data_IF_167270295862
#
_entry.id   IF_167270295862
#
_cell.length_a   1.000
_cell.length_b   1.000
_cell.length_c   1.000
_cell.angle_alpha   90.00
_cell.angle_beta   90.00
_cell.angle_gamma   90.00
#
_symmetry.space_group_name_H-M   'P 1'
#
loop_
_entity.id
_entity.type
_entity.pdbx_description
1 polymer ?
#
# COMPACT_ATOMS: atom_id res chain seq x y z
N UNK A 1 -46.93 -12.98 -21.05
CA UNK A 1 -48.11 -11.94 -20.90
C UNK A 1 -47.24 -10.77 -20.94
N UNK A 2 -46.95 -10.20 -22.11
CA UNK A 2 -46.40 -9.21 -22.89
C UNK A 2 -47.12 -7.67 -22.64
N UNK A 3 -46.41 -6.69 -21.68
CA UNK A 3 -47.41 -5.53 -21.62
C UNK A 3 -46.48 -4.28 -22.32
N UNK A 4 -47.30 -3.60 -22.87
CA UNK A 4 -47.26 -2.52 -24.14
C UNK A 4 -47.99 -1.38 -23.38
N UNK A 5 -47.33 0.04 -23.01
CA UNK A 5 -47.89 0.99 -22.58
C UNK A 5 -48.67 2.02 -23.61
N UNK A 6 -49.63 2.24 -23.77
CA UNK A 6 -50.54 3.09 -24.95
C UNK A 6 -50.28 4.41 -23.64
N UNK A 7 -49.94 5.43 -24.71
CA UNK A 7 -50.07 6.73 -24.47
C UNK A 7 -51.34 7.21 -24.08
N UNK A 8 -51.49 7.18 -23.13
CA UNK A 8 -53.28 8.14 -22.66
C UNK A 8 -52.94 9.02 -22.20
N UNK A 9 -53.83 10.52 -22.19
CA UNK A 9 -53.41 11.65 -21.13
C UNK A 9 -53.98 11.29 -19.66
N UNK A 10 -54.57 10.79 -19.49
CA UNK A 10 -55.23 10.17 -18.50
C UNK A 10 -54.26 9.85 -17.11
N UNK A 11 -52.67 9.89 -17.61
CA UNK A 11 -51.63 9.65 -16.38
C UNK A 11 -50.64 10.35 -17.02
N UNK A 12 -50.36 10.81 -15.37
CA UNK A 12 -49.63 11.85 -15.36
C UNK A 12 -48.23 10.99 -15.23
N UNK A 13 -47.27 10.49 -15.84
CA UNK A 13 -46.01 10.10 -16.18
C UNK A 13 -45.18 11.32 -16.43
N UNK A 14 -44.66 11.51 -15.15
CA UNK A 14 -43.44 12.25 -15.24
C UNK A 14 -42.46 12.20 -16.68
N UNK A 15 -42.66 13.54 -17.36
CA UNK A 15 -41.62 13.51 -19.23
C UNK A 15 -40.26 12.73 -19.32
N UNK A 16 -39.90 11.89 -18.40
CA UNK A 16 -38.25 11.69 -18.45
C UNK A 16 -38.31 10.10 -18.68
N UNK A 17 -39.66 9.40 -18.23
CA UNK A 17 -39.30 8.12 -18.21
C UNK A 17 -40.22 7.13 -19.41
N UNK A 18 -39.59 6.66 -20.41
CA UNK A 18 -39.92 5.62 -21.23
C UNK A 18 -40.80 4.43 -21.25
N UNK A 19 -41.03 4.16 -19.89
CA UNK A 19 -42.03 3.06 -19.63
C UNK A 19 -43.52 3.76 -18.50
N UNK A 20 -43.20 4.80 -18.31
CA UNK A 20 -44.25 5.66 -17.26
C UNK A 20 -44.54 4.68 -16.10
N UNK A 21 -45.96 4.51 -15.90
CA UNK A 21 -46.62 3.39 -14.99
C UNK A 21 -45.87 1.95 -14.62
N UNK A 22 -45.66 1.60 -16.13
CA UNK A 22 -44.83 0.02 -16.36
C UNK A 22 -43.40 -0.41 -15.68
N UNK A 23 -42.74 1.33 -15.10
CA UNK A 23 -41.49 0.68 -14.99
C UNK A 23 -41.43 0.04 -13.56
N UNK A 24 -42.16 0.41 -12.30
CA UNK A 24 -41.95 -0.70 -11.29
C UNK A 24 -42.32 -2.15 -11.75
N UNK A 25 -43.51 -2.07 -12.04
CA UNK A 25 -43.63 -3.90 -12.51
C UNK A 25 -42.41 -4.63 -13.14
N UNK A 26 -41.92 -3.56 -14.70
CA UNK A 26 -40.80 -4.17 -15.02
C UNK A 26 -39.79 -4.12 -13.85
N UNK A 27 -39.25 -3.29 -13.09
CA UNK A 27 -37.93 -3.22 -12.44
C UNK A 27 -38.55 -4.52 -11.50
N UNK A 28 -39.93 -4.96 -11.23
CA UNK A 28 -40.30 -6.45 -10.08
C UNK A 28 -39.70 -7.38 -10.73
N UNK A 29 -40.28 -7.26 -12.42
CA UNK A 29 -40.15 -8.76 -13.28
C UNK A 29 -38.50 -9.38 -13.79
N UNK A 30 -37.91 -7.95 -13.52
CA UNK A 30 -36.40 -8.30 -14.03
C UNK A 30 -35.70 -8.94 -12.68
N UNK A 31 -36.15 -8.59 -11.68
CA UNK A 31 -35.81 -8.88 -10.04
C UNK A 31 -35.86 -10.21 -10.06
N UNK A 32 -37.53 -11.05 -10.32
CA UNK A 32 -37.45 -12.31 -10.30
C UNK A 32 -37.10 -12.92 -10.86
N UNK A 33 -37.29 -12.39 -12.43
CA UNK A 33 -36.68 -13.10 -13.16
C UNK A 33 -34.99 -13.30 -13.33
N UNK A 34 -34.40 -12.59 -13.09
CA UNK A 34 -33.02 -12.71 -12.37
C UNK A 34 -32.76 -13.94 -11.80
N UNK A 35 -33.81 -13.65 -10.33
CA UNK A 35 -33.57 -15.15 -9.21
C UNK A 35 -34.09 -15.98 -9.82
N UNK A 36 -35.13 -16.66 -10.70
CA UNK A 36 -35.74 -17.75 -11.40
C UNK A 36 -34.51 -18.54 -12.55
N UNK A 37 -33.48 -17.20 -12.70
CA UNK A 37 -32.50 -17.90 -14.13
C UNK A 37 -31.58 -19.56 -13.27
N UNK A 38 -31.18 -19.30 -11.71
CA UNK A 38 -30.45 -20.39 -11.62
C UNK A 38 -31.05 -21.25 -11.57
N UNK A 39 -32.56 -20.92 -11.18
CA UNK A 39 -33.30 -21.92 -10.71
C UNK A 39 -34.47 -23.20 -12.07
N UNK A 40 -35.58 -22.40 -11.76
CA UNK A 40 -36.72 -22.81 -12.65
C UNK A 40 -36.27 -22.36 -14.26
N UNK A 41 -35.86 -21.89 -14.96
CA UNK A 41 -34.90 -20.98 -16.19
C UNK A 41 -33.62 -21.48 -16.28
N UNK A 42 -32.98 -22.19 -15.76
CA UNK A 42 -31.58 -22.82 -15.65
C UNK A 42 -31.66 -23.61 -17.22
N UNK A 43 -32.54 -24.03 -17.89
CA UNK A 43 -31.91 -24.71 -19.40
C UNK A 43 -32.90 -23.72 -19.86
N UNK A 44 -33.13 -22.69 -19.78
CA UNK A 44 -33.62 -21.49 -20.88
C UNK A 44 -32.36 -21.18 -21.63
N UNK A 45 -32.70 -20.97 -23.18
CA UNK A 45 -31.43 -20.70 -24.20
C UNK A 45 -31.02 -19.10 -23.51
N UNK A 46 -29.71 -19.01 -23.28
CA UNK A 46 -29.60 -18.01 -22.91
C UNK A 46 -29.36 -16.93 -23.30
N UNK A 47 -29.26 -17.23 -25.12
CA UNK A 47 -29.63 -16.02 -26.14
C UNK A 47 -31.05 -15.16 -25.59
N UNK A 48 -32.01 -16.15 -25.56
CA UNK A 48 -33.56 -15.36 -25.27
C UNK A 48 -33.80 -14.60 -23.85
N UNK A 49 -32.78 -15.37 -22.78
CA UNK A 49 -33.39 -15.19 -21.65
C UNK A 49 -32.40 -13.94 -21.36
N UNK A 50 -31.03 -13.69 -21.98
CA UNK A 50 -30.46 -12.00 -22.16
C UNK A 50 -31.29 -11.48 -22.87
N UNK A 51 -31.77 -11.71 -23.74
CA UNK A 51 -32.75 -10.62 -24.36
C UNK A 51 -33.92 -10.58 -23.46
N UNK A 52 -34.36 -11.38 -23.13
CA UNK A 52 -35.81 -10.75 -21.65
C UNK A 52 -35.29 -9.76 -21.06
N UNK A 53 -34.29 -9.85 -20.44
CA UNK A 53 -33.57 -9.17 -19.70
C UNK A 53 -33.30 -8.10 -20.33
N UNK A 54 -32.65 -7.77 -21.01
CA UNK A 54 -32.21 -6.31 -22.26
C UNK A 54 -31.68 -5.31 -20.92
N UNK A 55 -30.63 -6.21 -20.59
CA UNK A 55 -29.82 -5.45 -19.75
C UNK A 55 -28.34 -4.89 -20.43
N UNK A 56 -28.24 -3.32 -19.89
CA UNK A 56 -27.64 -2.60 -20.40
C UNK A 56 -25.51 -3.35 -20.14
N UNK A 57 -25.30 -3.81 -21.46
CA UNK A 57 -23.89 -4.34 -21.52
C UNK A 57 -22.67 -3.18 -22.06
N UNK A 58 -23.26 -2.11 -22.57
CA UNK A 58 -22.24 -1.11 -22.92
C UNK A 58 -22.82 0.27 -22.12
N UNK A 59 -21.87 0.23 -20.99
CA UNK A 59 -21.89 1.64 -20.40
C UNK A 59 -21.20 2.35 -20.38
N UNK A 60 -20.69 2.84 -22.02
CA UNK A 60 -19.60 3.62 -22.27
C UNK A 60 -20.05 5.22 -21.87
N UNK A 61 -21.68 5.39 -21.74
CA UNK A 61 -22.14 6.85 -21.72
C UNK A 61 -23.22 7.10 -20.31
N UNK A 62 -22.61 5.67 -19.78
CA UNK A 62 -23.65 5.99 -18.03
C UNK A 62 -22.43 6.95 -17.78
N UNK A 63 -22.60 7.73 -16.67
CA UNK A 63 -21.66 8.67 -15.75
C UNK A 63 -22.77 8.26 -14.43
N UNK A 64 -22.53 7.30 -13.65
CA UNK A 64 -23.14 6.66 -12.85
C UNK A 64 -22.68 7.58 -11.60
N UNK A 65 -24.40 8.31 -11.12
CA UNK A 65 -24.32 8.98 -10.08
C UNK A 65 -23.45 8.72 -8.66
N UNK A 66 -22.54 9.42 -7.98
CA UNK A 66 -22.24 8.70 -6.76
C UNK A 66 -22.95 8.98 -5.97
N UNK A 67 -24.11 8.56 -5.76
CA UNK A 67 -24.64 8.11 -4.82
C UNK A 67 -24.84 6.51 -4.94
N UNK A 68 -25.54 6.31 -6.37
CA UNK A 68 -25.88 4.83 -7.09
C UNK A 68 -24.67 4.01 -6.50
N UNK A 69 -23.44 4.56 -7.06
CA UNK A 69 -22.19 3.73 -6.62
C UNK A 69 -21.90 3.59 -5.30
N UNK A 70 -22.20 4.54 -4.18
CA UNK A 70 -21.60 4.29 -2.97
C UNK A 70 -22.63 3.29 -2.39
N UNK A 71 -24.07 3.34 -2.63
CA UNK A 71 -25.25 2.67 -1.87
C UNK A 71 -24.59 1.04 -2.24
N UNK A 72 -24.27 0.59 -3.72
CA UNK A 72 -23.85 -0.53 -4.53
C UNK A 72 -22.58 -0.54 -3.76
N UNK A 73 -21.62 -0.23 -3.09
CA UNK A 73 -20.10 -1.03 -2.72
C UNK A 73 -21.32 -1.28 -1.32
N UNK A 74 -21.41 -0.18 -0.50
CA UNK A 74 -22.38 -0.55 0.73
C UNK A 74 -22.94 -1.90 1.03
N UNK A 75 -23.48 -2.65 0.00
CA UNK A 75 -24.40 -3.45 -0.22
C UNK A 75 -23.34 -4.47 -0.74
N UNK A 76 -22.40 -4.49 -1.43
CA UNK A 76 -21.16 -5.33 -1.65
C UNK A 76 -20.57 -5.79 -0.45
N UNK A 77 -19.65 -5.12 0.23
CA UNK A 77 -19.41 -5.06 1.19
C UNK A 77 -20.03 -5.80 2.39
N UNK A 78 -21.09 -5.65 2.70
CA UNK A 78 -22.33 -6.26 3.11
C UNK A 78 -22.51 -8.10 3.04
N UNK A 79 -21.79 -8.23 1.42
CA UNK A 79 -22.24 -9.42 1.09
C UNK A 79 -21.14 -10.17 0.81
N UNK A 80 -19.54 -9.49 0.32
CA UNK A 80 -18.08 -9.84 -0.08
C UNK A 80 -17.45 -9.53 1.43
N UNK A 81 -16.48 -10.56 2.12
CA UNK A 81 -15.68 -10.56 2.72
C UNK A 81 -14.39 -9.95 2.21
N UNK A 82 -13.11 -9.12 2.81
CA UNK A 82 -12.20 -8.96 2.99
C UNK A 82 -11.51 -9.95 2.25
N UNK A 83 -11.70 -11.24 2.13
CA UNK A 83 -11.11 -12.39 2.18
C UNK A 83 -11.51 -12.87 0.60
N UNK A 84 -12.61 -12.48 0.22
CA UNK A 84 -13.39 -12.89 -1.02
C UNK A 84 -12.98 -11.59 -1.93
N UNK A 85 -12.58 -10.57 -1.74
CA UNK A 85 -11.79 -9.67 -2.95
C UNK A 85 -10.30 -10.46 -2.73
N UNK A 86 -9.73 -10.99 -1.80
CA UNK A 86 -8.24 -11.19 -1.71
C UNK A 86 -8.17 -12.60 -2.83
N UNK A 87 -9.34 -13.10 -3.22
CA UNK A 87 -9.70 -14.55 -3.80
C UNK A 87 -9.76 -13.90 -5.48
N UNK A 88 -10.41 -13.03 -5.60
CA UNK A 88 -10.97 -12.21 -7.04
C UNK A 88 -9.60 -11.94 -7.28
N UNK A 89 -8.90 -11.24 -6.67
CA UNK A 89 -7.31 -10.44 -6.71
C UNK A 89 -6.19 -11.67 -7.55
N UNK A 90 -6.40 -12.36 -6.61
CA UNK A 90 -5.96 -13.90 -6.98
C UNK A 90 -5.82 -14.79 -8.01
N UNK A 91 -6.94 -14.79 -8.44
CA UNK A 91 -7.70 -15.40 -9.68
C UNK A 91 -7.49 -14.71 -10.63
N UNK A 92 -8.03 -13.01 -10.51
CA UNK A 92 -7.67 -12.24 -12.08
C UNK A 92 -6.09 -11.79 -11.97
N UNK A 93 -5.32 -12.17 -11.41
CA UNK A 93 -3.70 -12.30 -11.53
C UNK A 93 -3.32 -13.54 -11.92
N UNK A 94 -4.26 -14.69 -12.27
CA UNK A 94 -4.09 -16.09 -12.40
C UNK A 94 -2.96 -17.09 -12.00
N UNK A 95 -2.98 -16.88 -10.78
CA UNK A 95 -2.42 -17.12 -9.82
C UNK A 95 -3.19 -18.46 -8.85
N UNK A 96 -4.69 -18.48 -9.28
CA UNK A 96 -5.51 -19.52 -8.57
C UNK A 96 -6.27 -20.57 -9.90
N UNK A 97 -6.58 -21.08 -9.83
CA UNK A 97 -8.03 -21.73 -10.14
C UNK A 97 -9.46 -21.07 -10.12
N UNK A 98 -10.02 -21.09 -11.24
CA UNK A 98 -11.51 -20.74 -11.09
C UNK A 98 -12.28 -21.32 -10.09
N UNK A 99 -12.01 -22.44 -9.50
CA UNK A 99 -13.11 -23.12 -8.44
C UNK A 99 -13.16 -22.32 -7.28
N UNK A 100 -12.05 -21.45 -6.74
CA UNK A 100 -11.47 -21.06 -5.78
C UNK A 100 -12.22 -19.38 -5.66
N UNK A 101 -13.15 -19.46 -6.88
CA UNK A 101 -14.01 -18.00 -6.88
C UNK A 101 -15.47 -18.25 -7.46
N UNK A 102 -15.56 -19.94 -6.92
CA UNK A 102 -17.33 -20.09 -8.11
C UNK A 102 -18.55 -19.36 -7.33
N UNK A 103 -18.32 -19.43 -5.88
CA UNK A 103 -18.86 -19.25 -4.84
C UNK A 103 -19.22 -17.68 -4.97
N UNK A 104 -18.65 -16.90 -5.84
CA UNK A 104 -18.47 -15.47 -5.49
C UNK A 104 -19.37 -15.27 -6.84
N UNK A 105 -18.96 -16.08 -8.11
CA UNK A 105 -19.55 -15.70 -9.22
C UNK A 105 -21.18 -15.15 -9.59
N UNK A 106 -22.25 -16.11 -8.85
CA UNK A 106 -23.66 -15.53 -8.95
C UNK A 106 -23.81 -14.41 -8.47
N UNK A 107 -23.28 -13.86 -7.27
CA UNK A 107 -23.31 -12.62 -6.49
C UNK A 107 -22.66 -11.34 -7.66
N UNK A 108 -21.95 -11.58 -8.22
CA UNK A 108 -21.21 -10.27 -8.96
C UNK A 108 -21.90 -10.52 -9.82
N UNK A 109 -22.32 -11.44 -10.70
CA UNK A 109 -24.01 -11.36 -12.21
C UNK A 109 -24.94 -11.38 -11.59
N UNK A 110 -25.39 -11.45 -10.79
CA UNK A 110 -26.76 -10.56 -9.90
C UNK A 110 -26.50 -8.76 -9.98
N UNK A 111 -25.81 -8.66 -9.53
CA UNK A 111 -24.99 -6.95 -9.50
C UNK A 111 -24.64 -6.18 -10.93
N UNK A 112 -24.34 -6.92 -11.47
CA UNK A 112 -23.86 -6.71 -12.94
C UNK A 112 -24.99 -7.12 -14.09
N UNK A 113 -25.52 -7.66 -13.42
CA UNK A 113 -27.00 -7.53 -14.40
C UNK A 113 -28.46 -6.57 -13.77
N UNK A 114 -27.93 -6.57 -12.62
CA UNK A 114 -28.93 -5.53 -11.79
C UNK A 114 -28.27 -3.56 -12.57
N UNK A 115 -27.56 -3.90 -13.05
CA UNK A 115 -26.86 -2.54 -13.99
C UNK A 115 -26.22 -1.89 -12.68
N UNK A 116 -26.22 -2.35 -11.47
CA UNK A 116 -25.36 -1.61 -10.60
C UNK A 116 -23.98 -1.12 -10.60
N UNK A 117 -22.96 -2.48 -11.45
CA UNK A 117 -21.63 -2.72 -11.74
C UNK A 117 -21.43 -2.14 -13.35
N UNK A 118 -21.53 -0.42 -13.43
CA UNK A 118 -21.20 -0.07 -14.76
C UNK A 118 -19.83 -0.39 -15.89
N UNK A 119 -19.60 -1.84 -15.67
CA UNK A 119 -18.49 -2.43 -16.40
C UNK A 119 -19.09 -2.85 -17.91
N UNK A 120 -18.21 -2.36 -18.78
CA UNK A 120 -18.41 -2.77 -20.20
C UNK A 120 -17.52 -3.78 -20.48
N UNK A 121 -18.25 -4.51 -20.74
CA UNK A 121 -18.67 -6.19 -21.04
C UNK A 121 -18.43 -6.25 -22.73
N UNK A 122 -17.41 -7.15 -23.00
CA UNK A 122 -17.72 -7.26 -24.62
C UNK A 122 -19.45 -8.50 -24.64
N UNK A 123 -19.83 -8.89 -25.70
CA UNK A 123 -21.08 -10.04 -25.56
C UNK A 123 -20.83 -11.17 -25.80
N UNK A 124 -19.26 -11.39 -25.75
CA UNK A 124 -19.07 -13.26 -25.32
C UNK A 124 -18.82 -13.36 -23.87
N UNK A 125 -17.80 -12.15 -23.23
CA UNK A 125 -18.13 -12.17 -21.77
C UNK A 125 -19.27 -12.07 -21.03
N UNK A 126 -20.35 -10.91 -21.52
CA UNK A 126 -21.55 -10.83 -20.80
C UNK A 126 -22.19 -12.34 -20.82
N UNK A 127 -21.87 -12.91 -21.90
CA UNK A 127 -22.38 -14.21 -22.13
C UNK A 127 -22.13 -15.59 -21.62
N UNK A 128 -20.58 -15.58 -21.34
CA UNK A 128 -19.89 -16.72 -20.06
C UNK A 128 -20.37 -16.03 -18.79
N UNK A 129 -20.45 -14.94 -18.38
CA UNK A 129 -20.60 -14.89 -17.03
C UNK A 129 -22.48 -14.15 -16.83
N UNK A 130 -23.17 -14.72 -17.91
CA UNK A 130 -24.87 -14.80 -17.93
C UNK A 130 -24.87 -16.47 -17.43
N UNK A 131 -24.37 -17.69 -18.08
CA UNK A 131 -24.19 -18.55 -18.03
C UNK A 131 -24.06 -19.42 -17.17
N UNK A 132 -22.50 -19.07 -16.87
CA UNK A 132 -21.99 -19.35 -15.25
C UNK A 132 -22.58 -18.79 -13.85
N UNK A 133 -22.97 -17.32 -13.94
CA UNK A 133 -23.17 -16.62 -12.94
C UNK A 133 -24.92 -16.59 -12.63
N UNK A 134 -25.57 -16.66 -13.95
CA UNK A 134 -27.03 -16.42 -13.61
C UNK A 134 -27.85 -17.98 -13.73
N UNK A 135 -27.13 -18.72 -14.60
CA UNK A 135 -27.57 -19.79 -15.24
C UNK A 135 -26.91 -21.13 -14.33
N UNK A 136 -26.21 -20.73 -13.26
CA UNK A 136 -25.76 -21.61 -12.56
C UNK A 136 -24.84 -22.77 -13.31
N UNK A 137 -24.64 -22.55 -14.47
CA UNK A 137 -23.92 -23.50 -15.57
C UNK A 137 -22.80 -24.13 -15.15
N UNK A 138 -22.31 -24.96 -15.37
CA UNK A 138 -20.53 -25.67 -15.32
C UNK A 138 -20.39 -25.37 -16.75
N UNK A 139 -18.94 -24.86 -16.85
CA UNK A 139 -17.87 -24.71 -17.86
C UNK A 139 -18.18 -25.88 -18.78
N UNK A 140 -18.71 -27.36 -19.18
CA UNK A 140 -18.67 -27.84 -20.21
C UNK A 140 -20.29 -27.61 -20.63
N UNK A 141 -21.55 -27.25 -19.97
CA UNK A 141 -22.88 -26.93 -20.64
C UNK A 141 -22.50 -25.36 -21.00
N UNK A 142 -21.34 -24.89 -20.65
CA UNK A 142 -21.64 -23.40 -20.70
C UNK A 142 -20.79 -23.25 -22.32
N UNK A 143 -19.94 -24.28 -22.58
CA UNK A 143 -18.89 -24.72 -23.58
C UNK A 143 -20.23 -25.38 -25.11
N UNK A 144 -21.17 -25.98 -24.74
CA UNK A 144 -22.00 -26.76 -25.43
C UNK A 144 -23.49 -25.69 -25.98
N UNK A 145 -23.69 -25.08 -24.70
CA UNK A 145 -24.64 -23.69 -25.39
C UNK A 145 -24.08 -22.67 -26.17
N UNK A 146 -22.59 -21.89 -25.60
CA UNK A 146 -22.16 -21.33 -26.65
C UNK A 146 -21.68 -21.86 -28.09
N UNK A 147 -21.29 -22.90 -28.18
CA UNK A 147 -20.76 -23.37 -29.34
C UNK A 147 -18.95 -23.03 -29.54
N UNK A 148 -18.46 -22.56 -28.40
CA UNK A 148 -17.08 -22.32 -28.30
C UNK A 148 -16.35 -23.33 -27.55
N UNK A 149 -14.60 -22.93 -27.50
CA UNK A 149 -13.93 -24.08 -26.98
C UNK A 149 -14.18 -23.91 -25.45
N UNK A 150 -13.55 -24.91 -25.19
CA UNK A 150 -13.37 -24.42 -23.15
C UNK A 150 -12.32 -23.55 -23.06
N UNK A 151 -11.30 -23.69 -23.45
CA UNK A 151 -10.52 -22.36 -23.09
C UNK A 151 -10.68 -20.93 -23.40
N UNK A 152 -11.90 -20.93 -24.22
CA UNK A 152 -12.27 -19.61 -24.63
C UNK A 152 -13.00 -19.20 -23.59
N UNK A 153 -13.86 -20.47 -23.07
CA UNK A 153 -14.91 -19.84 -22.19
C UNK A 153 -14.09 -19.27 -21.24
N UNK A 154 -13.20 -20.17 -20.15
CA UNK A 154 -12.20 -19.78 -19.13
C UNK A 154 -11.31 -18.65 -19.81
N UNK A 155 -10.98 -18.30 -20.88
CA UNK A 155 -10.40 -16.83 -21.56
C UNK A 155 -11.26 -15.92 -21.46
N UNK A 156 -12.19 -16.23 -21.45
CA UNK A 156 -13.65 -14.67 -21.64
C UNK A 156 -13.87 -14.34 -20.22
N UNK A 157 -13.58 -15.63 -19.17
CA UNK A 157 -14.07 -15.69 -18.13
C UNK A 157 -13.05 -15.37 -16.92
N UNK A 158 -11.84 -15.45 -17.12
CA UNK A 158 -10.90 -14.52 -16.44
C UNK A 158 -10.87 -13.06 -16.87
N UNK A 159 -11.16 -12.84 -18.14
CA UNK A 159 -11.05 -11.01 -18.78
C UNK A 159 -12.17 -10.26 -18.11
N UNK A 160 -13.50 -11.43 -17.76
CA UNK A 160 -14.52 -10.74 -17.25
C UNK A 160 -14.18 -10.42 -15.74
N UNK A 161 -13.81 -11.27 -14.88
CA UNK A 161 -13.86 -11.04 -13.47
C UNK A 161 -12.15 -10.18 -13.17
N UNK A 162 -11.00 -9.79 -14.43
CA UNK A 162 -9.99 -8.86 -13.44
C UNK A 162 -11.16 -7.72 -14.20
N UNK A 163 -12.21 -7.56 -14.98
CA UNK A 163 -12.39 -6.32 -15.21
C UNK A 163 -13.18 -5.52 -14.32
N UNK A 164 -14.05 -6.53 -13.07
CA UNK A 164 -15.04 -6.56 -12.49
C UNK A 164 -14.15 -6.03 -10.90
N UNK A 165 -13.15 -6.86 -10.74
CA UNK A 165 -12.05 -6.69 -9.74
C UNK A 165 -11.46 -5.00 -10.14
N UNK A 166 -11.09 -5.11 -10.87
CA UNK A 166 -10.56 -3.69 -11.75
C UNK A 166 -11.67 -2.44 -10.90
N UNK A 167 -12.70 -2.64 -11.36
CA UNK A 167 -13.81 -1.80 -10.56
C UNK A 167 -14.18 -1.92 -9.58
N UNK A 168 -14.00 -3.24 -8.77
CA UNK A 168 -14.33 -2.85 -7.41
C UNK A 168 -13.21 -2.52 -6.46
N UNK A 169 -12.03 -2.82 -6.87
CA UNK A 169 -10.92 -2.14 -6.42
C UNK A 169 -10.70 -0.49 -6.66
N UNK A 170 -10.91 -0.19 -7.89
CA UNK A 170 -10.86 1.22 -7.66
C UNK A 170 -11.79 2.37 -7.16
N UNK A 171 -13.08 1.41 -7.20
CA UNK A 171 -14.14 2.62 -6.38
C UNK A 171 -14.04 2.11 -4.61
N UNK A 172 -13.28 1.00 -4.37
CA UNK A 172 -12.99 0.92 -3.00
C UNK A 172 -11.78 1.86 -2.70
N UNK A 173 -10.65 2.21 -3.75
CA UNK A 173 -9.39 3.14 -3.23
C UNK A 173 -10.28 4.32 -3.28
N UNK A 174 -11.10 4.70 -4.38
CA UNK A 174 -11.60 6.18 -4.39
C UNK A 174 -12.42 6.58 -2.67
N UNK A 175 -13.18 5.58 -2.09
CA UNK A 175 -13.57 5.34 -0.99
C UNK A 175 -12.69 5.77 0.26
N UNK A 176 -11.75 4.92 0.05
CA UNK A 176 -10.44 5.04 1.04
C UNK A 176 -10.21 6.73 1.23
N UNK A 177 -9.14 7.25 0.07
CA UNK A 177 -9.13 8.39 -0.30
C UNK A 177 -9.83 9.45 0.27
N UNK A 178 -11.29 9.38 -0.21
CA UNK A 178 -12.56 10.02 0.62
C UNK A 178 -12.24 10.15 1.86
N UNK A 179 -11.94 9.09 2.69
CA UNK A 179 -12.45 8.71 3.78
C UNK A 179 -10.47 9.68 4.84
N UNK A 180 -9.40 9.22 4.02
CA UNK A 180 -8.59 9.46 4.37
C UNK A 180 -8.96 11.01 5.08
N UNK A 181 -8.50 11.28 6.21
CA UNK A 181 -7.90 13.17 6.60
C UNK A 181 -7.46 13.69 5.29
N UNK A 182 -7.45 14.40 4.60
CA UNK A 182 -6.51 14.83 3.79
C UNK A 182 -5.60 16.21 5.09
N UNK A 183 -4.52 15.47 4.77
CA UNK A 183 -3.65 16.54 5.59
C UNK A 183 -3.91 17.63 5.52
N UNK A 184 -4.49 18.76 6.12
CA UNK A 184 -4.09 19.96 5.46
C UNK A 184 -2.66 20.50 5.32
N UNK A 185 -2.47 20.68 3.92
CA UNK A 185 -1.54 21.79 3.16
C UNK A 185 -1.04 22.57 4.89
N UNK A 186 -0.07 21.84 5.35
CA UNK A 186 0.50 23.20 6.39
C UNK A 186 0.98 24.29 5.44
N UNK A 187 -0.56 24.91 5.33
CA UNK A 187 0.09 26.18 4.26
C UNK A 187 1.07 27.43 4.80
N UNK A 188 1.95 26.88 4.75
CA UNK A 188 3.16 27.50 5.29
C UNK A 188 4.90 26.88 5.10
N UNK A 189 5.37 27.27 3.88
CA UNK A 189 6.85 26.64 4.42
C UNK A 189 7.37 27.52 5.64
N UNK A 190 8.18 26.70 6.42
CA UNK A 190 9.50 27.24 7.34
C UNK A 190 9.64 28.34 6.32
N UNK A 191 9.63 29.63 6.91
CA UNK A 191 10.10 30.78 5.83
C UNK A 191 11.74 30.70 6.43
N UNK A 192 12.13 29.67 7.61
CA UNK A 192 13.77 29.06 7.69
C UNK A 192 13.80 28.12 6.87
N UNK A 193 14.61 27.90 5.55
CA UNK A 193 14.87 26.42 4.78
C UNK A 193 16.04 25.41 6.17
N UNK A 194 15.16 24.10 6.21
CA UNK A 194 16.08 23.14 7.51
C UNK A 194 17.33 23.43 7.10
N UNK A 195 18.60 23.44 6.24
CA UNK A 195 19.93 24.02 5.92
C UNK A 195 20.60 25.20 6.82
N UNK A 196 19.24 26.48 6.62
CA UNK A 196 19.50 27.61 7.76
C UNK A 196 19.80 27.02 9.13
N UNK A 197 18.75 26.67 9.70
CA UNK A 197 18.38 26.43 11.25
C UNK A 197 19.50 25.05 11.68
N UNK A 198 19.77 24.18 10.57
CA UNK A 198 21.09 23.40 10.59
C UNK A 198 22.39 24.29 11.02
N UNK A 199 22.44 25.10 10.44
CA UNK A 199 23.62 26.13 10.17
C UNK A 199 23.98 26.75 11.63
N UNK A 200 22.80 27.50 11.52
CA UNK A 200 22.68 28.27 13.15
C UNK A 200 23.05 27.52 14.36
N UNK A 201 22.29 25.97 14.17
CA UNK A 201 22.80 25.22 15.19
C UNK A 201 24.40 24.56 14.95
N UNK A 202 25.10 24.60 14.20
CA UNK A 202 26.20 24.40 14.16
C UNK A 202 27.29 25.38 13.97
N UNK A 203 26.55 26.79 13.97
CA UNK A 203 27.51 27.88 14.06
C UNK A 203 27.52 28.04 16.05
N UNK A 204 25.72 28.23 16.46
CA UNK A 204 26.09 27.98 18.08
C UNK A 204 27.19 27.15 18.35
N UNK A 205 26.77 25.74 18.04
CA UNK A 205 28.44 24.74 18.65
C UNK A 205 29.70 24.95 18.24
N UNK A 206 30.05 25.64 17.23
CA UNK A 206 31.24 25.86 16.74
C UNK A 206 31.99 27.36 18.15
N UNK A 207 30.63 28.01 17.79
CA UNK A 207 30.92 29.30 19.09
C UNK A 207 31.02 28.85 20.11
N UNK A 208 30.45 27.67 21.29
CA UNK A 208 30.72 27.04 22.44
C UNK A 208 31.89 26.42 22.58
N UNK A 209 32.14 25.80 21.63
CA UNK A 209 33.73 25.11 21.36
C UNK A 209 34.68 25.91 21.07
N UNK A 210 34.62 27.22 20.27
CA UNK A 210 35.81 28.01 20.52
C UNK A 210 35.59 28.79 21.45
N UNK A 211 34.97 29.09 22.47
CA UNK A 211 34.61 29.59 24.16
C UNK A 211 35.32 28.36 24.87
N UNK A 212 34.96 27.14 24.61
CA UNK A 212 35.52 26.47 25.56
C UNK A 212 36.97 26.28 25.34
N UNK A 213 37.70 26.62 23.89
CA UNK A 213 39.19 26.79 23.45
C UNK A 213 40.12 27.73 23.85
N UNK A 214 38.91 28.69 23.80
CA UNK A 214 39.38 30.17 24.46
C UNK A 214 39.53 30.32 25.97
N UNK A 215 38.64 29.78 26.44
CA UNK A 215 38.62 29.67 28.10
C UNK A 215 40.16 29.32 28.05
N UNK A 216 41.04 30.46 28.35
CA UNK A 216 42.28 29.84 29.03
C UNK A 216 43.11 29.22 29.22
N UNK A 217 43.25 28.04 28.56
CA UNK A 217 44.20 26.96 28.24
C UNK A 217 45.35 27.39 29.43
N UNK A 218 45.21 27.17 30.90
CA UNK A 218 46.04 27.44 31.80
C UNK A 218 47.41 27.18 31.26
N UNK A 219 48.43 28.10 31.50
CA UNK A 219 49.89 28.31 30.83
C UNK A 219 50.32 26.98 31.72
N UNK A 220 50.64 26.80 32.67
CA UNK A 220 50.79 25.86 33.53
C UNK A 220 50.64 24.38 33.19
N UNK A 221 49.63 24.36 32.83
CA UNK A 221 49.22 22.99 32.18
C UNK A 221 50.03 22.81 30.30
N UNK A 222 50.12 23.97 30.04
CA UNK A 222 50.98 24.02 28.68
C UNK A 222 52.76 23.14 28.92
N UNK A 223 53.37 23.97 29.82
CA UNK A 223 54.27 23.66 30.49
C UNK A 223 54.74 22.08 30.74
N UNK A 224 53.90 21.41 31.15
CA UNK A 224 53.48 19.81 31.72
C UNK A 224 54.03 19.25 29.88
N UNK A 225 54.03 19.92 28.54
CA UNK A 225 54.34 19.16 27.65
C UNK A 225 55.32 20.11 26.91
N UNK A 226 56.23 20.95 27.82
CA UNK A 226 57.72 21.41 27.34
C UNK A 226 58.79 20.02 27.25
N UNK A 227 59.28 20.07 25.94
CA UNK A 227 60.02 19.51 26.05
C UNK A 227 61.34 20.27 25.90
N UNK A 228 61.98 19.81 27.68
CA UNK A 228 62.92 20.24 27.85
C UNK A 228 64.14 19.46 27.50
N UNK A 229 64.78 19.44 26.37
CA UNK A 229 66.10 19.36 25.43
C UNK A 229 67.28 20.64 25.27
N UNK A 230 68.12 19.81 24.94
CA UNK A 230 69.30 20.73 24.74
C UNK A 230 69.32 21.14 23.27
N UNK A 231 69.04 22.28 22.86
CA UNK A 231 69.19 22.49 21.62
C UNK A 231 70.32 21.94 20.47
N UNK A 232 71.52 21.48 20.99
CA UNK A 232 72.64 21.10 20.04
C UNK A 232 72.12 19.77 20.03
N UNK A 233 71.48 19.37 21.31
CA UNK A 233 71.41 17.19 20.74
C UNK A 233 70.25 17.45 19.60
N UNK A 234 69.30 18.35 19.61
CA UNK A 234 68.04 18.62 18.27
C UNK A 234 68.51 18.87 17.05
N UNK A 235 69.47 19.42 17.07
CA UNK A 235 70.44 20.04 15.65
C UNK A 235 70.69 19.00 15.30
N UNK A 236 71.91 18.11 16.40
CA UNK A 236 72.99 16.94 15.62
C UNK A 236 71.84 15.97 15.65
N UNK A 237 70.60 15.27 16.02
CA UNK A 237 69.96 14.50 15.44
C UNK A 237 69.04 15.05 13.87
N UNK A 238 68.75 15.89 13.47
CA UNK A 238 68.49 16.63 12.35
C UNK A 238 69.39 16.17 10.93
N UNK A 239 70.49 16.52 11.95
CA UNK A 239 71.59 16.21 10.86
C UNK A 239 72.00 14.88 10.05
N UNK A 240 71.68 13.85 10.81
CA UNK A 240 71.46 13.01 10.46
C UNK A 240 70.22 12.32 9.15
N UNK A 241 70.63 12.56 8.37
CA UNK A 241 69.76 12.72 7.12
C UNK A 241 68.92 11.40 6.79
N UNK A 242 69.56 10.23 7.49
CA UNK A 242 68.28 8.97 7.33
C UNK A 242 67.25 8.54 7.94
N UNK A 243 66.37 9.41 7.59
CA UNK A 243 64.59 9.55 8.28
C UNK A 243 64.37 7.89 8.00
N UNK A 244 64.30 7.06 9.45
CA UNK A 244 63.66 5.61 8.78
C UNK A 244 61.69 6.13 8.12
N UNK A 245 61.68 5.12 7.41
CA UNK A 245 59.66 5.16 6.64
C UNK A 245 58.56 5.60 7.78
N UNK A 246 58.52 5.90 9.17
CA UNK A 246 58.18 6.29 10.16
C UNK A 246 58.13 7.54 10.57
N UNK A 247 59.14 8.67 10.08
CA UNK A 247 59.31 9.82 10.40
C UNK A 247 59.40 10.62 12.00
N UNK A 248 60.09 9.42 12.71
CA UNK A 248 59.84 9.66 14.15
C UNK A 248 60.96 9.58 14.52
N UNK A 249 61.52 10.98 15.01
CA UNK A 249 63.33 10.50 15.80
C UNK A 249 62.69 10.68 17.21
N UNK A 250 64.14 10.24 18.36
CA UNK A 250 64.15 9.85 19.24
C UNK A 250 65.26 10.36 19.69
N UNK A 251 65.26 11.61 20.57
CA UNK A 251 66.02 12.44 21.37
C UNK A 251 66.00 12.37 22.85
N UNK A 252 67.58 12.11 23.28
CA UNK A 252 67.10 11.37 25.03
C UNK A 252 66.68 12.76 25.96
N UNK A 253 65.48 12.21 26.64
CA UNK A 253 65.37 13.63 27.61
C UNK A 253 66.11 13.58 28.50
N UNK A 254 66.62 14.93 29.03
CA UNK A 254 67.36 15.36 29.91
C UNK A 254 66.75 15.60 31.57
N UNK A 255 65.20 15.10 31.85
CA UNK A 255 64.84 15.53 32.56
C UNK A 255 64.82 14.33 34.19
N UNK A 256 65.51 15.20 35.23
CA UNK A 256 65.59 14.74 36.65
C UNK A 256 64.56 13.67 37.47
N UNK A 257 64.68 12.80 38.11
CA UNK A 257 63.16 11.67 38.53
C UNK A 257 62.32 12.29 39.53
N UNK A 258 62.76 13.33 39.50
CA UNK A 258 61.80 14.18 40.31
C UNK A 258 60.62 14.46 39.42
N UNK A 259 60.38 14.80 38.12
CA UNK A 259 59.54 15.34 37.59
C UNK A 259 58.43 13.76 37.00
N UNK A 260 58.79 12.36 37.06
CA UNK A 260 58.32 11.25 36.50
C UNK A 260 57.44 10.70 37.74
N UNK A 261 57.27 11.46 38.75
CA UNK A 261 56.42 10.95 39.86
C UNK A 261 55.26 11.23 39.62
N UNK A 262 55.06 12.63 39.04
CA UNK A 262 53.48 13.44 38.58
C UNK A 262 52.87 12.51 38.10
N UNK A 263 53.28 12.44 36.65
CA UNK A 263 52.64 11.29 35.61
C UNK A 263 52.01 10.21 36.22
N UNK A 264 52.74 9.39 37.21
CA UNK A 264 52.25 7.98 37.47
C UNK A 264 50.75 8.17 38.73
N UNK A 265 50.38 9.13 39.21
CA UNK A 265 49.24 9.76 40.27
C UNK A 265 48.33 10.24 39.26
N UNK A 266 48.27 10.47 38.18
CA UNK A 266 47.23 10.67 37.35
C UNK A 266 46.57 9.37 36.39
N UNK A 267 47.46 8.39 35.89
CA UNK A 267 47.31 7.09 35.38
C UNK A 267 46.55 6.46 35.87
N UNK A 268 46.75 6.34 37.40
CA UNK A 268 46.04 5.28 38.07
C UNK A 268 44.33 5.43 38.35
N UNK A 269 44.00 6.92 38.24
CA UNK A 269 42.79 7.21 38.40
C UNK A 269 41.91 6.77 37.09
N UNK A 270 41.94 6.75 35.96
CA UNK A 270 41.88 6.48 34.98
C UNK A 270 41.36 4.99 34.80
N UNK A 271 41.65 3.46 35.75
CA UNK A 271 41.84 2.10 35.46
C UNK A 271 41.23 1.37 36.70
N UNK A 272 39.85 2.09 36.93
CA UNK A 272 38.97 1.68 37.65
C UNK A 272 37.05 1.94 37.57
N UNK A 273 37.21 1.66 35.73
CA UNK A 273 35.74 1.09 35.67
C UNK A 273 35.73 0.94 34.42
N UNK A 274 35.75 -0.41 34.32
CA UNK A 274 35.17 -1.01 33.20
C UNK A 274 35.90 -3.13 33.21
N UNK A 275 34.95 -3.33 33.51
CA UNK A 275 35.47 -5.18 33.09
C UNK A 275 34.99 -5.85 34.32
N UNK A 276 34.13 -6.90 34.31
CA UNK A 276 32.97 -7.35 33.62
C UNK A 276 32.62 -8.38 34.63
N UNK A 277 31.17 -8.86 34.57
CA UNK A 277 30.97 -10.13 34.75
C UNK A 277 29.56 -10.55 34.58
N UNK A 278 29.84 -11.45 33.29
CA UNK A 278 28.75 -12.02 32.74
C UNK A 278 28.65 -12.78 33.56
N UNK A 279 26.97 -14.01 33.12
CA UNK A 279 27.07 -15.13 33.85
C UNK A 279 26.28 -15.29 35.47
N UNK A 280 24.96 -15.63 35.34
CA UNK A 280 24.09 -16.33 36.26
C UNK A 280 22.86 -16.65 35.73
N UNK A 281 23.00 -18.13 35.16
CA UNK A 281 21.79 -18.58 34.78
C UNK A 281 21.28 -19.29 36.50
N UNK A 282 20.25 -19.04 36.38
CA UNK A 282 18.56 -19.52 37.23
C UNK A 282 17.68 -20.50 36.92
N UNK A 283 18.05 -21.54 37.35
CA UNK A 283 17.21 -22.83 37.55
C UNK A 283 15.93 -22.46 38.75
N UNK A 284 14.34 -21.68 38.20
CA UNK A 284 13.61 -21.95 39.39
C UNK A 284 13.06 -23.21 38.65
N UNK A 285 13.30 -24.33 39.67
CA UNK A 285 12.14 -25.58 39.90
C UNK A 285 11.99 -25.42 41.53
N UNK A 286 10.74 -25.35 41.67
CA UNK A 286 9.70 -25.45 43.03
C UNK A 286 8.34 -24.81 43.15
N UNK A 287 7.42 -24.84 42.49
CA UNK A 287 5.99 -26.06 43.26
C UNK A 287 5.52 -26.66 42.34
#
# INVERSE_FOLDING_TARGET
MALSPLNSDDIKAGDSIQLGFLEPFYKDFRQRFRRLLGTSFRHLNFKLAMSVLASKIDFSHHEPSEHDTSITLKLLRDVLSPHDMKRLEAYSNNLVDYHLILDLVPILAHEYFSEKLPVTLHGAQASVLFCMGLQDKDIGATKEELGIEREQVLSNFIKTMKKLYGYLNNTAGKEIEATLPRLKEIEAPLSRSMDEDLDEAAQEVKEKRRVADEATVDPKLLQKYAIKSDDHEIEKALQNEKLSASGVISVKSSKTSADKKEKHRENEKSKRKGQDSGRSEKKKKRT
#
